data_IF_758080628908
#
_entry.id   IF_758080628908
#
_cell.length_a   1.000
_cell.length_b   1.000
_cell.length_c   1.000
_cell.angle_alpha   90.00
_cell.angle_beta   90.00
_cell.angle_gamma   90.00
#
_symmetry.space_group_name_H-M   'P 1'
#
loop_
_entity.id
_entity.type
_entity.pdbx_description
1 polymer ?
#
# COMPACT_ATOMS: atom_id res chain seq x y z
N UNK A 1 4.90 1.95 -2.71
CA UNK A 1 4.97 2.66 -1.78
C UNK A 1 6.17 3.53 -1.70
N UNK A 2 7.74 3.28 -2.32
CA UNK A 2 8.21 4.46 -2.53
C UNK A 2 8.12 5.42 -3.20
N UNK A 3 7.42 5.25 -4.33
CA UNK A 3 6.71 6.26 -5.00
C UNK A 3 5.98 7.26 -4.60
N UNK A 4 5.11 6.63 -3.59
CA UNK A 4 3.78 7.67 -2.47
C UNK A 4 4.96 8.47 -1.83
N UNK A 5 5.79 7.98 -1.22
CA UNK A 5 6.67 8.73 -0.28
C UNK A 5 7.29 9.88 -1.38
N UNK A 6 7.80 9.63 -2.68
CA UNK A 6 8.96 10.57 -3.19
C UNK A 6 7.13 11.79 -3.56
N UNK A 7 6.32 11.22 -3.87
CA UNK A 7 5.31 12.37 -4.23
C UNK A 7 4.64 13.16 -2.78
N UNK A 8 4.79 12.90 -1.51
CA UNK A 8 4.31 13.47 -0.49
C UNK A 8 5.43 14.25 -0.12
N UNK A 9 6.50 13.64 -0.13
CA UNK A 9 8.01 14.48 -0.26
C UNK A 9 7.78 15.26 -0.67
N UNK A 10 8.23 15.06 -2.27
CA UNK A 10 8.12 16.12 -3.17
C UNK A 10 7.19 17.31 -3.20
N UNK A 11 5.85 16.81 -2.28
CA UNK A 11 4.81 18.35 -2.56
C UNK A 11 5.09 18.78 -1.18
N UNK A 12 6.19 18.27 -0.06
CA UNK A 12 6.29 18.76 1.23
C UNK A 12 7.38 19.71 0.28
N UNK A 13 8.51 19.25 -0.23
CA UNK A 13 9.45 19.98 -0.36
C UNK A 13 9.14 21.17 -1.55
N UNK A 14 8.09 21.01 -2.53
CA UNK A 14 7.76 22.39 -3.59
C UNK A 14 7.05 23.59 -2.50
N UNK A 15 6.46 23.18 -1.44
CA UNK A 15 6.23 24.19 -0.15
C UNK A 15 7.19 24.71 0.39
N UNK A 16 7.88 24.08 0.89
CA UNK A 16 9.13 24.73 1.78
C UNK A 16 9.85 25.60 1.12
N UNK A 17 10.57 24.83 -0.58
CA UNK A 17 11.21 25.77 -1.06
C UNK A 17 10.91 27.11 -1.46
N UNK A 18 9.41 27.73 -1.30
CA UNK A 18 8.94 28.38 -2.04
C UNK A 18 8.43 29.67 -0.73
N UNK A 19 8.83 29.10 0.35
CA UNK A 19 8.83 30.15 1.26
C UNK A 19 10.50 30.66 1.85
N UNK A 20 11.48 29.86 1.10
CA UNK A 20 12.83 30.36 1.08
C UNK A 20 13.72 30.03 2.64
N UNK A 21 12.34 29.35 3.59
CA UNK A 21 13.43 29.06 5.09
C UNK A 21 13.88 27.82 5.15
N UNK A 22 15.54 28.09 5.15
CA UNK A 22 16.82 27.29 5.22
C UNK A 22 16.42 26.28 6.60
N UNK A 23 15.57 26.91 7.76
CA UNK A 23 15.04 26.45 9.14
C UNK A 23 13.93 24.97 8.56
N UNK A 24 13.15 25.01 7.94
CA UNK A 24 12.17 24.31 7.13
C UNK A 24 12.67 23.23 6.94
N UNK A 25 13.58 23.65 5.89
CA UNK A 25 14.13 22.87 4.79
C UNK A 25 14.49 21.83 5.61
N UNK A 26 15.48 22.02 6.51
CA UNK A 26 16.34 21.39 7.47
C UNK A 26 15.46 20.56 8.54
N UNK A 27 14.21 20.86 8.87
CA UNK A 27 13.32 20.21 9.59
C UNK A 27 12.74 19.04 8.76
N UNK A 28 12.21 19.42 7.56
CA UNK A 28 11.81 18.39 6.70
C UNK A 28 12.92 17.41 6.44
N UNK A 29 14.25 17.30 5.95
CA UNK A 29 14.97 16.88 5.78
C UNK A 29 15.40 15.66 7.01
N UNK A 30 15.27 16.44 8.22
CA UNK A 30 15.40 15.55 9.72
C UNK A 30 14.83 14.33 9.92
N UNK A 31 12.86 15.20 9.42
CA UNK A 31 12.50 14.41 9.65
C UNK A 31 11.92 12.81 8.60
N UNK A 32 12.20 13.06 7.67
CA UNK A 32 12.77 12.01 6.77
C UNK A 32 13.86 11.06 7.10
N UNK A 33 14.77 11.40 7.34
CA UNK A 33 16.00 10.47 8.17
C UNK A 33 15.86 9.82 8.94
N UNK A 34 14.59 10.78 10.06
CA UNK A 34 14.46 9.86 11.39
C UNK A 34 13.87 8.86 10.76
N UNK A 35 12.41 9.08 10.07
CA UNK A 35 12.04 8.21 9.79
C UNK A 35 12.18 6.37 8.57
N UNK A 36 13.34 7.04 7.90
CA UNK A 36 14.35 5.91 7.61
C UNK A 36 15.08 5.10 8.48
N UNK A 37 15.49 5.64 8.87
CA UNK A 37 16.11 4.94 10.28
C UNK A 37 15.10 4.14 11.37
N UNK A 38 13.58 4.77 11.17
CA UNK A 38 12.64 4.21 12.22
C UNK A 38 12.21 3.02 11.22
N UNK A 39 12.00 3.06 9.92
CA UNK A 39 11.78 2.01 9.16
C UNK A 39 12.48 0.66 9.39
N UNK A 40 14.05 1.00 9.04
CA UNK A 40 14.72 0.40 9.71
C UNK A 40 15.06 -0.49 10.96
N UNK A 41 15.40 0.14 11.94
CA UNK A 41 14.39 -0.02 13.55
C UNK A 41 13.82 -0.83 13.09
N UNK A 42 12.49 -1.19 13.08
CA UNK A 42 11.06 -1.55 12.41
C UNK A 42 11.44 -3.09 12.18
N UNK A 43 12.65 -3.38 10.68
CA UNK A 43 12.98 -4.35 10.26
C UNK A 43 13.64 -4.93 11.14
N UNK A 44 14.71 -4.82 12.13
CA UNK A 44 15.76 -5.17 12.89
C UNK A 44 14.52 -5.67 13.95
N UNK A 45 13.62 -5.01 14.43
CA UNK A 45 13.02 -5.41 15.61
C UNK A 45 12.00 -6.51 15.26
N UNK A 46 11.88 -6.76 14.21
CA UNK A 46 10.76 -7.64 13.50
C UNK A 46 11.70 -8.91 13.56
N UNK A 47 12.72 -9.17 13.06
CA UNK A 47 13.89 -9.86 12.40
C UNK A 47 13.95 -10.64 14.10
N UNK A 48 14.54 -9.62 15.16
CA UNK A 48 14.51 -10.04 16.45
C UNK A 48 13.53 -10.41 16.92
N UNK A 49 12.25 -10.16 16.81
CA UNK A 49 11.28 -11.24 17.65
C UNK A 49 10.97 -11.89 16.80
N UNK A 50 10.80 -12.45 15.84
CA UNK A 50 10.96 -13.59 15.05
C UNK A 50 12.19 -14.57 15.29
N UNK A 51 13.32 -14.58 15.64
CA UNK A 51 14.06 -15.36 16.27
C UNK A 51 13.85 -16.48 17.32
N UNK A 52 12.40 -16.40 17.87
CA UNK A 52 12.60 -16.96 18.87
C UNK A 52 12.15 -18.86 18.75
N UNK A 53 11.14 -19.45 19.53
CA UNK A 53 11.27 -20.96 19.51
C UNK A 53 9.66 -21.04 18.16
N UNK A 54 10.41 -22.35 17.21
CA UNK A 54 9.82 -22.57 15.64
C UNK A 54 8.07 -22.05 15.93
N UNK A 55 7.49 -22.76 16.56
CA UNK A 55 6.25 -22.76 17.01
C UNK A 55 5.80 -21.22 17.16
N UNK A 56 6.53 -20.64 18.08
CA UNK A 56 5.87 -19.16 18.07
C UNK A 56 6.46 -17.86 16.95
N UNK A 57 7.56 -18.79 16.44
CA UNK A 57 8.08 -17.70 14.71
C UNK A 57 6.71 -18.14 13.74
N UNK A 58 6.30 -19.88 13.42
CA UNK A 58 5.04 -19.71 12.99
C UNK A 58 3.88 -18.99 13.11
N UNK A 59 3.63 -18.70 14.35
CA UNK A 59 2.78 -17.95 14.78
C UNK A 59 2.64 -16.45 14.60
N UNK A 60 4.02 -15.74 14.87
CA UNK A 60 4.31 -14.54 14.69
C UNK A 60 4.14 -14.19 13.25
N UNK A 61 5.17 -15.19 12.33
CA UNK A 61 5.03 -15.35 10.63
C UNK A 61 3.97 -14.76 9.95
N UNK A 62 2.66 -15.86 10.55
CA UNK A 62 1.42 -16.23 10.05
C UNK A 62 0.53 -14.20 10.47
N UNK A 63 0.92 -13.98 11.73
CA UNK A 63 0.33 -12.84 11.92
C UNK A 63 1.17 -11.73 11.28
N UNK A 64 1.82 -11.62 11.09
CA UNK A 64 2.79 -10.37 10.14
C UNK A 64 2.31 -10.29 9.03
N UNK A 65 1.75 -11.68 8.29
CA UNK A 65 1.50 -12.02 6.74
C UNK A 65 -0.22 -11.87 6.58
N UNK A 66 -1.03 -12.02 7.85
CA UNK A 66 -2.28 -11.71 8.23
C UNK A 66 -2.58 -9.98 8.03
N UNK A 67 -1.58 -9.69 8.88
CA UNK A 67 -1.43 -7.73 9.48
C UNK A 67 -1.01 -7.38 7.94
N UNK A 68 -0.07 -7.68 7.25
CA UNK A 68 0.33 -7.53 5.46
C UNK A 68 -0.66 -7.47 4.37
N UNK A 69 -1.44 -8.77 4.57
CA UNK A 69 -3.12 -8.70 3.50
C UNK A 69 -3.74 -8.00 4.18
N UNK A 70 -4.09 -7.21 5.09
CA UNK A 70 -5.13 -6.47 5.92
C UNK A 70 -4.75 -5.23 5.24
N UNK A 71 -3.73 -4.43 5.72
CA UNK A 71 -2.90 -3.57 4.97
C UNK A 71 -3.16 -3.39 3.28
N UNK A 72 -2.49 -4.23 2.70
CA UNK A 72 -2.59 -4.36 1.27
C UNK A 72 -4.17 -4.23 0.61
N UNK A 73 -4.94 -5.17 1.29
CA UNK A 73 -5.99 -5.03 0.68
C UNK A 73 -7.23 -4.03 0.94
N UNK A 74 -6.61 -3.00 1.87
CA UNK A 74 -7.21 -1.67 2.62
C UNK A 74 -6.67 -0.66 1.39
N UNK A 75 -5.52 -0.64 1.24
CA UNK A 75 -4.38 0.39 0.38
C UNK A 75 -5.09 -0.06 -1.12
N UNK A 76 -5.04 -1.36 -1.80
CA UNK A 76 -5.80 -1.66 -2.58
C UNK A 76 -7.20 -0.67 -3.07
N UNK A 77 -8.05 -1.28 -2.37
CA UNK A 77 -9.42 -0.51 -1.91
C UNK A 77 -9.33 1.19 -1.83
N UNK A 78 -8.03 1.64 -1.03
CA UNK A 78 -8.23 2.80 -1.01
C UNK A 78 -7.45 3.48 -2.41
N UNK A 79 -6.65 2.64 -3.52
CA UNK A 79 -6.01 2.79 -4.80
C UNK A 79 -7.18 3.42 -5.53
N UNK A 80 -8.31 1.91 -5.68
CA UNK A 80 -9.06 1.94 -6.81
C UNK A 80 -10.42 3.21 -6.43
N UNK A 81 -10.86 3.62 -5.30
CA UNK A 81 -11.42 4.50 -4.97
C UNK A 81 -11.62 5.69 -4.87
N UNK A 82 -10.30 6.20 -4.96
CA UNK A 82 -9.36 7.44 -5.31
C UNK A 82 -9.15 7.89 -6.90
N UNK A 83 -9.59 7.36 -7.35
CA UNK A 83 -9.42 7.52 -8.92
C UNK A 83 -9.65 8.95 -9.54
N UNK A 84 -10.28 9.81 -7.78
CA UNK A 84 -10.30 11.30 -7.83
C UNK A 84 -9.27 12.04 -7.08
N UNK A 85 -8.27 11.63 -7.80
CA UNK A 85 -6.38 12.34 -6.96
C UNK A 85 -6.25 13.85 -6.80
N UNK A 86 -7.33 14.83 -7.49
CA UNK A 86 -7.40 15.77 -7.09
C UNK A 86 -7.75 16.34 -5.40
N UNK A 87 -8.71 15.15 -5.06
CA UNK A 87 -9.19 15.05 -3.16
C UNK A 87 -8.20 15.25 -2.88
N UNK A 88 -7.45 14.27 -3.17
CA UNK A 88 -6.70 13.94 -1.84
C UNK A 88 -5.26 15.01 -2.15
N UNK A 89 -5.03 15.38 -3.17
CA UNK A 89 -4.10 16.62 -3.79
C UNK A 89 -3.89 17.62 -2.51
N UNK A 90 -5.80 18.54 -2.42
CA UNK A 90 -6.20 18.62 -1.72
C UNK A 90 -6.19 19.31 -0.75
N UNK A 91 -6.08 18.03 -0.15
CA UNK A 91 -6.47 17.69 0.97
C UNK A 91 -4.46 17.59 1.87
N UNK A 92 -3.64 17.11 1.41
CA UNK A 92 -2.34 16.55 1.54
C UNK A 92 -1.55 18.45 1.58
N UNK A 93 -1.96 19.29 0.28
CA UNK A 93 -1.92 20.20 0.07
C UNK A 93 -2.36 21.18 1.43
N UNK A 94 -3.32 21.46 1.86
CA UNK A 94 -4.20 22.39 2.56
C UNK A 94 -3.89 22.06 4.00
N UNK A 95 -2.73 20.45 4.74
CA UNK A 95 -2.14 19.99 6.28
C UNK A 95 -0.95 20.69 5.55
N UNK A 96 -0.10 20.89 4.37
CA UNK A 96 1.06 21.18 4.80
C UNK A 96 1.27 22.47 4.71
N UNK A 97 0.21 23.56 3.67
CA UNK A 97 0.30 24.32 3.72
C UNK A 97 -0.13 25.21 5.25
N UNK A 98 -1.15 24.48 6.88
CA UNK A 98 -1.26 25.07 7.25
C UNK A 98 -0.15 24.81 8.31
N UNK A 99 0.72 23.57 8.06
CA UNK A 99 2.38 23.53 8.68
C UNK A 99 3.18 24.12 8.32
N UNK A 100 2.83 24.56 7.40
CA UNK A 100 4.14 25.68 6.77
C UNK A 100 3.42 27.30 7.76
N UNK A 101 2.61 27.68 7.09
CA UNK A 101 1.48 28.63 7.54
C UNK A 101 2.24 28.92 9.51
N UNK A 102 2.39 28.09 9.76
CA UNK A 102 2.61 27.89 11.17
C UNK A 102 4.37 28.44 11.77
N UNK A 103 4.75 27.90 10.70
CA UNK A 103 6.58 29.05 10.91
C UNK A 103 7.31 27.67 11.51
N UNK A 104 6.38 26.41 12.16
CA UNK A 104 6.96 25.46 13.09
C UNK A 104 8.04 24.42 12.08
N UNK A 105 9.38 24.50 12.08
CA UNK A 105 9.92 23.24 11.62
C UNK A 105 9.75 21.67 12.69
N UNK A 106 9.32 21.91 13.62
CA UNK A 106 9.06 20.33 13.95
C UNK A 106 7.66 20.33 13.37
N UNK A 107 6.62 20.96 13.35
CA UNK A 107 5.71 20.48 12.46
C UNK A 107 5.69 19.98 11.37
N UNK A 108 6.05 20.42 10.26
CA UNK A 108 6.61 20.14 9.30
C UNK A 108 7.71 18.85 8.97
N UNK A 109 8.67 18.63 10.05
CA UNK A 109 9.69 17.09 10.86
C UNK A 109 8.50 16.13 10.56
N UNK A 110 7.54 16.33 11.76
CA UNK A 110 6.82 15.14 12.08
C UNK A 110 5.67 15.15 10.55
N UNK A 111 5.48 15.73 9.90
CA UNK A 111 4.60 15.60 8.56
C UNK A 111 5.64 14.58 8.01
N UNK A 112 6.40 14.96 7.56
CA UNK A 112 7.20 14.31 6.18
C UNK A 112 7.57 13.17 7.25
N UNK A 113 8.27 12.97 8.52
CA UNK A 113 8.26 11.84 9.54
C UNK A 113 7.09 10.36 9.22
N UNK A 114 6.13 11.30 9.63
CA UNK A 114 4.65 10.53 9.67
C UNK A 114 4.76 9.98 8.07
N UNK A 115 4.75 10.54 7.56
CA UNK A 115 4.26 10.35 6.07
C UNK A 115 5.00 9.09 5.02
N UNK A 116 6.71 9.27 5.43
CA UNK A 116 8.09 8.42 4.96
C UNK A 116 7.92 7.02 6.10
N UNK A 117 7.67 7.21 7.38
CA UNK A 117 7.83 6.45 8.13
C UNK A 117 6.36 5.15 8.03
N UNK A 118 5.10 5.88 7.70
CA UNK A 118 4.38 5.12 7.10
C UNK A 118 4.47 4.03 5.97
N UNK A 119 5.23 4.50 4.19
CA UNK A 119 4.90 4.09 3.61
C UNK A 119 6.36 3.16 3.78
N UNK A 120 7.52 3.74 4.46
CA UNK A 120 8.59 2.40 5.37
C UNK A 120 8.26 1.14 5.94
N UNK A 121 7.50 1.45 6.68
CA UNK A 121 6.67 0.70 7.65
C UNK A 121 6.01 -0.60 6.69
N UNK A 122 4.80 -0.05 6.11
CA UNK A 122 4.16 -1.00 4.87
C UNK A 122 5.38 -1.73 4.56
N UNK A 123 6.44 -1.28 3.36
CA UNK A 123 7.42 -1.76 2.84
C UNK A 123 8.35 -2.85 3.63
N UNK A 124 8.69 -2.76 4.77
CA UNK A 124 8.78 -3.60 6.00
C UNK A 124 8.22 -4.58 5.98
N UNK A 125 7.23 -4.63 6.28
CA UNK A 125 5.74 -5.60 6.60
C UNK A 125 5.61 -6.87 4.85
N UNK A 126 5.55 -5.84 4.19
CA UNK A 126 5.58 -6.47 2.68
C UNK A 126 6.49 -7.67 2.27
N UNK A 127 7.96 -6.79 2.73
CA UNK A 127 9.28 -7.71 2.50
C UNK A 127 9.56 -8.65 3.49
N UNK A 128 9.17 -8.69 5.09
CA UNK A 128 9.00 -9.56 5.61
C UNK A 128 8.29 -10.96 5.16
N UNK A 129 6.55 -10.20 4.75
CA UNK A 129 5.55 -11.43 4.17
C UNK A 129 6.23 -12.10 3.15
N UNK A 130 7.04 -11.32 2.40
CA UNK A 130 6.86 -11.75 1.38
C UNK A 130 8.68 -12.85 1.32
N UNK A 131 9.39 -12.50 2.11
CA UNK A 131 10.37 -13.40 2.87
C UNK A 131 9.75 -14.92 3.48
N UNK A 132 8.85 -14.76 4.32
CA UNK A 132 8.11 -15.80 4.97
C UNK A 132 7.52 -16.52 3.41
N UNK A 133 6.72 -16.20 2.58
CA UNK A 133 6.29 -16.81 1.61
C UNK A 133 7.42 -17.40 0.60
N UNK A 134 8.36 -17.04 0.48
CA UNK A 134 9.48 -17.76 -0.70
C UNK A 134 10.27 -18.57 -0.04
N UNK A 135 10.10 -18.55 1.75
CA UNK A 135 11.80 -19.24 2.27
C UNK A 135 12.55 -18.94 1.74
N UNK A 136 13.80 -19.62 1.89
CA UNK A 136 15.35 -19.52 1.69
C UNK A 136 15.66 -19.49 0.17
N UNK A 137 15.03 -19.88 -0.71
CA UNK A 137 15.06 -20.03 -1.92
C UNK A 137 14.24 -18.59 -2.76
N UNK A 138 13.51 -18.23 -1.95
CA UNK A 138 13.38 -16.84 -2.38
C UNK A 138 14.24 -15.24 -2.31
N UNK A 139 15.07 -15.53 -1.22
CA UNK A 139 16.10 -14.42 -0.63
C UNK A 139 16.30 -13.44 -1.97
N UNK A 140 17.01 -14.60 -3.12
CA UNK A 140 17.51 -13.97 -4.28
C UNK A 140 16.71 -13.31 -5.07
N UNK A 141 15.61 -13.52 -5.40
CA UNK A 141 14.62 -12.94 -6.34
C UNK A 141 14.01 -11.94 -5.27
N UNK A 142 13.70 -11.90 -4.40
CA UNK A 142 13.34 -10.58 -3.29
C UNK A 142 14.77 -9.75 -3.22
N UNK A 143 15.65 -10.03 -2.98
CA UNK A 143 16.77 -9.29 -3.40
C UNK A 143 17.10 -8.47 -4.95
N UNK A 144 17.01 -9.05 -5.94
CA UNK A 144 16.38 -8.89 -7.34
C UNK A 144 15.85 -7.45 -7.76
N UNK A 145 14.51 -8.30 -7.11
CA UNK A 145 13.15 -7.14 -7.09
C UNK A 145 13.52 -6.19 -6.51
N UNK A 146 13.68 -6.22 -5.39
CA UNK A 146 14.46 -5.12 -4.55
C UNK A 146 15.09 -4.01 -5.84
N UNK A 147 16.08 -4.52 -5.69
CA UNK A 147 17.32 -3.85 -6.54
C UNK A 147 16.54 -2.77 -8.00
N UNK A 148 15.71 -3.93 -8.59
CA UNK A 148 14.88 -3.86 -9.95
C UNK A 148 14.02 -2.45 -9.33
N UNK A 149 13.28 -2.68 -8.64
CA UNK A 149 12.01 -1.76 -8.41
C UNK A 149 12.74 -0.12 -7.96
N UNK A 150 14.34 -0.36 -7.05
CA UNK A 150 14.94 1.07 -6.32
C UNK A 150 15.67 1.72 -8.15
N UNK A 151 15.99 0.58 -9.11
CA UNK A 151 16.02 1.58 -10.07
C UNK A 151 15.13 1.97 -10.83
N UNK A 152 13.72 1.41 -11.02
CA UNK A 152 13.01 1.97 -11.75
C UNK A 152 12.36 3.01 -10.81
N UNK A 153 12.29 3.06 -9.43
CA UNK A 153 12.23 4.30 -8.61
C UNK A 153 12.81 5.59 -8.86
N UNK A 154 14.23 5.47 -9.02
CA UNK A 154 15.27 6.16 -9.28
C UNK A 154 15.23 7.17 -10.80
N UNK A 155 14.82 5.95 -12.08
CA UNK A 155 14.46 6.04 -13.23
C UNK A 155 13.07 7.33 -13.43
N UNK A 156 11.97 6.58 -12.44
CA UNK A 156 11.14 7.61 -12.16
C UNK A 156 10.89 9.15 -12.12
N UNK A 157 11.87 9.09 -10.78
CA UNK A 157 12.25 10.16 -10.07
C UNK A 157 13.15 10.98 -10.85
N UNK A 158 14.05 10.56 -11.74
CA UNK A 158 14.56 11.25 -12.60
C UNK A 158 13.98 11.63 -13.94
N UNK A 159 13.51 11.49 -14.58
CA UNK A 159 12.16 11.10 -15.39
C UNK A 159 11.09 12.51 -15.14
N UNK A 160 10.71 12.37 -13.94
CA UNK A 160 9.65 13.43 -13.67
C UNK A 160 10.53 15.21 -13.27
N UNK A 161 11.93 14.82 -12.72
CA UNK A 161 12.25 15.98 -12.30
C UNK A 161 13.11 16.58 -13.44
N UNK A 162 13.95 15.79 -14.70
CA UNK A 162 14.49 16.13 -15.58
C UNK A 162 13.74 16.80 -16.95
N UNK A 163 12.95 15.82 -17.09
CA UNK A 163 12.26 15.33 -18.66
C UNK A 163 10.36 15.73 -18.31
N UNK A 164 10.20 16.27 -17.37
CA UNK A 164 8.81 16.62 -17.23
C UNK A 164 8.24 15.46 -17.20
N UNK A 165 8.21 14.28 -17.47
CA UNK A 165 7.02 12.91 -18.06
C UNK A 165 5.96 12.98 -16.92
N UNK A 166 4.94 13.28 -17.54
CA UNK A 166 3.65 13.09 -16.60
C UNK A 166 3.13 11.85 -16.78
N UNK A 167 3.27 10.77 -15.54
CA UNK A 167 3.28 9.47 -15.70
C UNK A 167 1.47 9.47 -15.65
N UNK A 168 1.28 8.71 -16.35
CA UNK A 168 -0.89 8.36 -16.10
C UNK A 168 -0.80 7.91 -15.18
N UNK A 169 -1.40 8.73 -14.06
CA UNK A 169 -1.73 8.37 -12.75
C UNK A 169 -3.00 6.97 -12.64
N UNK A 170 -3.93 6.94 -12.91
CA UNK A 170 -4.98 6.33 -13.87
C UNK A 170 -4.70 4.78 -14.03
N UNK A 171 -3.79 4.70 -15.00
CA UNK A 171 -3.58 3.23 -15.19
C UNK A 171 -2.36 2.62 -14.20
N UNK A 172 -1.36 3.57 -13.77
CA UNK A 172 -0.53 3.33 -12.77
C UNK A 172 -1.18 2.58 -11.33
N UNK A 173 -2.29 3.38 -10.92
CA UNK A 173 -3.03 3.21 -9.96
C UNK A 173 -3.74 1.78 -9.49
N UNK A 174 -4.50 1.66 -11.22
CA UNK A 174 -5.28 0.36 -11.79
C UNK A 174 -4.55 -0.86 -11.62
N UNK A 175 -3.28 -0.80 -11.69
CA UNK A 175 -2.33 -1.75 -12.23
C UNK A 175 -1.29 -2.44 -10.67
N UNK A 176 -1.19 -1.39 -10.04
CA UNK A 176 -0.70 -1.66 -8.82
C UNK A 176 -1.23 -2.10 -7.68
N UNK A 177 -2.92 -1.21 -7.82
CA UNK A 177 -3.89 -1.97 -6.73
C UNK A 177 -4.41 -2.82 -6.88
N UNK A 178 -4.60 -3.57 -8.38
CA UNK A 178 -4.73 -4.74 -8.50
C UNK A 178 -3.88 -5.96 -8.33
N UNK A 179 -2.39 -5.56 -8.48
CA UNK A 179 -1.34 -6.31 -8.17
C UNK A 179 -1.59 -6.09 -6.20
N UNK A 180 -1.59 -5.19 -5.60
CA UNK A 180 -1.50 -5.33 -4.04
C UNK A 180 -2.58 -6.57 -3.70
N UNK A 181 -3.76 -5.96 -4.41
CA UNK A 181 -4.98 -7.11 -3.99
C UNK A 181 -4.57 -8.29 -4.18
N UNK A 182 -4.02 -8.77 -5.20
CA UNK A 182 -3.50 -9.91 -5.45
C UNK A 182 -2.74 -10.48 -4.82
N UNK A 183 -1.21 -9.79 -4.02
CA UNK A 183 -1.01 -10.29 -2.95
C UNK A 183 -1.74 -10.20 -1.74
N UNK A 184 -2.45 -9.27 -0.77
CA UNK A 184 -3.43 -9.25 -0.01
C UNK A 184 -4.08 -10.86 -0.07
N UNK A 185 -4.69 -11.26 -1.24
CA UNK A 185 -5.22 -12.70 -1.71
C UNK A 185 -3.83 -13.78 -1.23
N UNK A 186 -2.79 -13.57 -1.63
CA UNK A 186 -2.16 -14.61 -1.35
C UNK A 186 -1.38 -14.75 0.17
N UNK A 187 -1.06 -13.76 0.52
CA UNK A 187 -0.82 -13.49 2.27
C UNK A 187 -1.79 -13.51 3.07
N UNK A 188 -3.09 -13.79 2.88
CA UNK A 188 -4.33 -14.05 3.42
C UNK A 188 -4.20 -15.45 3.79
N UNK A 189 -4.05 -16.23 2.44
CA UNK A 189 -3.97 -17.81 2.88
C UNK A 189 -2.79 -18.55 3.51
N UNK A 190 -1.26 -17.79 2.78
CA UNK A 190 -0.11 -17.93 3.39
C UNK A 190 -0.73 -18.16 4.73
N UNK A 191 -0.91 -16.90 5.59
CA UNK A 191 -0.76 -16.29 6.81
C UNK A 191 -1.73 -17.21 7.41
N UNK A 192 -3.01 -17.46 7.10
CA UNK A 192 -3.73 -18.32 8.33
C UNK A 192 -2.73 -19.88 8.06
N UNK A 193 -2.01 -20.50 6.56
CA UNK A 193 -1.58 -21.70 6.78
C UNK A 193 -0.43 -21.87 8.21
N UNK A 194 0.29 -20.48 8.09
CA UNK A 194 1.61 -20.55 9.19
C UNK A 194 0.78 -20.39 10.75
N UNK A 195 -0.47 -19.66 10.79
CA UNK A 195 -1.04 -19.48 11.86
C UNK A 195 -1.60 -21.16 12.38
N UNK A 196 -1.58 -22.01 11.27
CA UNK A 196 -2.39 -23.61 11.75
C UNK A 196 -0.97 -24.21 11.83
N UNK A 197 0.35 -24.12 11.52
CA UNK A 197 1.22 -24.79 11.50
C UNK A 197 1.75 -24.25 13.12
N UNK A 198 1.66 -23.25 12.98
CA UNK A 198 2.09 -22.55 14.72
C UNK A 198 1.03 -23.13 16.12
N UNK A 199 -0.13 -24.06 15.17
CA UNK A 199 -1.21 -24.66 16.33
C UNK A 199 -2.12 -23.64 17.19
N UNK A 200 -2.20 -21.82 16.09
CA UNK A 200 -2.61 -21.54 16.77
C UNK A 200 -3.99 -21.34 16.37
N UNK A 201 -4.67 -21.76 15.57
CA UNK A 201 -6.01 -21.97 15.00
C UNK A 201 -6.01 -23.12 14.23
N UNK A 202 -7.14 -24.05 14.41
CA UNK A 202 -7.35 -25.13 14.03
C UNK A 202 -7.33 -25.43 12.74
N UNK A 203 -7.10 -26.68 11.41
CA UNK A 203 -6.21 -27.33 10.11
C UNK A 203 -8.21 -28.28 10.03
N UNK A 204 -8.65 -27.46 9.59
CA UNK A 204 -9.87 -28.27 9.21
C UNK A 204 -9.80 -28.64 7.83
N UNK A 205 -9.02 -29.85 7.23
CA UNK A 205 -8.80 -30.17 5.93
C UNK A 205 -10.71 -30.22 4.73
N UNK A 206 -10.83 -29.83 3.38
CA UNK A 206 -11.19 -29.51 2.95
C UNK A 206 -10.81 -30.96 1.95
N UNK A 207 -11.66 -32.00 1.79
CA UNK A 207 -11.27 -32.86 0.56
C UNK A 207 -11.50 -32.72 -0.69
N UNK A 208 -10.68 -32.83 -1.42
CA UNK A 208 -10.48 -32.21 -3.11
C UNK A 208 -10.73 -30.86 -3.20
N UNK A 209 -10.40 -29.79 -2.46
CA UNK A 209 -9.93 -28.78 -2.34
C UNK A 209 -8.16 -28.42 -2.93
N UNK A 210 -8.02 -27.64 -3.99
CA UNK A 210 -7.22 -27.70 -4.93
C UNK A 210 -6.01 -26.73 -3.85
N UNK A 211 -4.48 -27.15 -3.87
CA UNK A 211 -3.21 -26.12 -3.03
C UNK A 211 -2.53 -25.81 -4.00
N UNK A 212 -2.28 -24.60 -3.80
CA UNK A 212 -1.52 -23.84 -5.22
C UNK A 212 -0.32 -22.74 -4.15
N UNK A 213 0.44 -22.85 -3.50
CA UNK A 213 1.60 -22.58 -2.73
C UNK A 213 2.29 -21.22 -3.31
N UNK A 214 1.82 -21.16 -4.53
CA UNK A 214 1.97 -19.67 -5.58
C UNK A 214 0.68 -18.62 -5.45
N UNK A 215 -0.52 -19.14 -5.01
CA UNK A 215 -1.51 -18.61 -4.82
C UNK A 215 -1.65 -18.22 -3.70
N UNK A 216 -1.04 -19.05 -3.03
CA UNK A 216 -1.28 -19.07 -1.14
C UNK A 216 -2.81 -19.47 -1.04
N UNK A 217 -3.13 -20.85 -2.21
CA UNK A 217 -4.07 -21.51 -1.70
C UNK A 217 -4.08 -22.51 -0.90
N UNK A 218 -4.87 -23.16 0.06
CA UNK A 218 -4.76 -24.26 0.93
C UNK A 218 -5.73 -24.90 1.37
N UNK A 219 -5.99 -26.64 1.23
CA UNK A 219 -7.16 -26.76 1.57
C UNK A 219 -7.95 -26.87 3.07
N UNK A 220 -7.59 -25.87 3.39
CA UNK A 220 -8.46 -25.57 5.01
C UNK A 220 -9.53 -24.42 4.81
N UNK A 221 -10.24 -25.16 5.17
CA UNK A 221 -12.06 -24.65 5.71
C UNK A 221 -11.49 -22.90 5.92
N UNK A 222 -10.88 -22.55 6.79
CA UNK A 222 -10.14 -21.45 6.92
C UNK A 222 -9.60 -20.80 6.47
N UNK A 223 -8.65 -21.14 5.65
CA UNK A 223 -7.50 -20.27 5.07
C UNK A 223 -8.85 -19.84 2.97
N UNK A 224 -9.95 -21.28 2.77
CA UNK A 224 -10.50 -20.54 1.79
C UNK A 224 -11.79 -20.02 2.15
N UNK A 225 -12.67 -20.05 3.29
CA UNK A 225 -12.92 -18.84 3.68
C UNK A 225 -12.76 -17.72 3.80
N UNK A 226 -11.57 -17.31 4.47
CA UNK A 226 -10.51 -16.38 4.34
C UNK A 226 -10.58 -15.28 2.88
N UNK A 227 -10.20 -16.23 2.00
CA UNK A 227 -9.78 -15.70 0.58
C UNK A 227 -10.82 -15.79 -0.18
N UNK A 228 -12.09 -16.50 0.00
CA UNK A 228 -12.96 -16.45 -0.27
C UNK A 228 -13.96 -14.77 0.04
N UNK A 229 -14.12 -14.44 1.45
CA UNK A 229 -14.16 -13.28 1.57
C UNK A 229 -13.04 -12.11 0.86
N UNK A 230 -12.32 -12.24 0.66
CA UNK A 230 -11.49 -11.23 0.03
C UNK A 230 -12.32 -11.01 -1.54
N UNK A 231 -12.30 -12.28 -2.18
CA UNK A 231 -12.57 -12.30 -3.44
C UNK A 231 -14.37 -11.91 -3.80
N UNK A 232 -15.75 -12.14 -2.82
CA UNK A 232 -16.64 -11.75 -2.43
C UNK A 232 -16.74 -10.17 -2.37
N UNK A 233 -15.64 -9.30 -1.34
CA UNK A 233 -15.34 -8.15 -0.94
C UNK A 233 -15.33 -7.28 -2.92
N UNK A 234 -14.55 -7.76 -3.69
CA UNK A 234 -14.02 -7.37 -4.57
C UNK A 234 -15.12 -7.36 -5.58
N UNK A 235 -15.75 -8.46 -6.16
CA UNK A 235 -17.05 -8.72 -6.64
C UNK A 235 -18.14 -7.69 -6.04
N UNK A 236 -18.20 -7.28 -4.97
CA UNK A 236 -19.21 -6.14 -4.17
C UNK A 236 -19.08 -5.10 -4.76
N UNK A 237 -17.23 -4.78 -4.40
CA UNK A 237 -17.08 -3.19 -4.66
C UNK A 237 -17.07 -2.97 -6.61
N UNK A 238 -16.94 -4.29 -7.02
CA UNK A 238 -17.16 -3.82 -8.96
C UNK A 238 -18.83 -3.74 -8.89
N UNK A 239 -19.74 -4.54 -8.59
CA UNK A 239 -21.12 -4.48 -9.21
C UNK A 239 -21.83 -3.43 -8.26
N UNK A 240 -20.93 -2.87 -7.54
CA UNK A 240 -22.12 -1.21 -6.78
C UNK A 240 -21.34 -0.57 -7.60
N UNK A 241 -19.90 -0.28 -8.55
CA UNK A 241 -19.52 0.63 -8.74
C UNK A 241 -20.16 0.68 -10.58
N UNK A 242 -20.14 -0.39 -10.45
CA UNK A 242 -20.97 -0.35 -12.28
C UNK A 242 -22.91 -0.09 -12.14
N UNK A 243 -22.80 -0.42 -10.67
CA UNK A 243 -24.77 -0.04 -10.60
C UNK A 243 -24.64 1.11 -10.11
N UNK A 244 -23.49 2.13 -9.64
CA UNK A 244 -23.65 3.55 -9.29
C UNK A 244 -23.18 4.64 -10.21
N UNK A 245 -22.81 3.76 -11.77
CA UNK A 245 -22.19 4.22 -12.88
C UNK A 245 -23.49 4.50 -13.71
N UNK A 246 -24.81 3.33 -13.65
CA UNK A 246 -25.98 3.23 -14.51
C UNK A 246 -26.92 4.23 -13.90
N UNK A 247 -26.96 4.58 -12.68
CA UNK A 247 -28.04 4.92 -12.00
C UNK A 247 -27.66 6.88 -12.71
N UNK A 248 -26.15 7.50 -11.84
CA UNK A 248 -25.80 8.53 -12.43
C UNK A 248 -26.24 9.02 -14.15
N UNK A 249 -26.09 7.99 -15.49
CA UNK A 249 -26.51 7.56 -16.44
C UNK A 249 -27.76 8.65 -16.62
N UNK A 250 -28.56 7.77 -16.08
CA UNK A 250 -30.00 7.53 -15.65
C UNK A 250 -30.58 9.18 -15.36
N UNK A 251 -29.78 9.85 -14.35
CA UNK A 251 -30.51 11.34 -13.99
C UNK A 251 -29.83 12.50 -15.05
N UNK A 252 -28.80 12.13 -16.16
CA UNK A 252 -28.00 13.19 -16.75
C UNK A 252 -28.37 13.24 -17.59
N UNK A 253 -29.68 12.74 -18.71
CA UNK A 253 -30.50 13.30 -19.56
C UNK A 253 -31.28 14.46 -19.45
N UNK A 254 -30.85 15.62 -20.00
CA UNK A 254 -31.31 16.99 -19.97
C UNK A 254 -32.51 16.68 -20.85
N UNK A 255 -33.89 17.06 -20.22
CA UNK A 255 -35.24 17.41 -20.86
C UNK A 255 -35.00 18.38 -21.87
N UNK A 256 -35.51 17.47 -23.48
CA UNK A 256 -35.45 18.58 -24.58
C UNK A 256 -35.96 19.83 -24.45
N UNK A 257 -35.32 20.78 -24.76
CA UNK A 257 -35.69 22.77 -24.35
C UNK A 257 -36.89 22.81 -25.40
N UNK A 258 -37.76 22.91 -24.55
CA UNK A 258 -39.25 23.03 -25.27
C UNK A 258 -39.37 24.71 -26.62
N UNK A 259 -38.29 25.16 -26.41
CA UNK A 259 -38.36 26.10 -27.32
C UNK A 259 -37.20 26.19 -28.53
N UNK A 260 -37.52 25.81 -29.15
CA UNK A 260 -37.62 26.23 -30.89
C UNK A 260 -38.44 25.14 -31.53
N UNK A 261 -39.64 26.11 -31.97
CA UNK A 261 -40.53 26.23 -32.68
C UNK A 261 -41.33 27.40 -32.42
N UNK A 262 -40.70 28.44 -33.17
CA UNK A 262 -41.10 30.02 -33.98
C UNK A 262 -40.53 30.21 -34.99
#
# INVERSE_FOLDING_TARGET
>A
EGFEAILIVGAIMAVVLRTGDPVLRRGVRWGIALALAASLGTAALLEWILEGSVAKREALEGGVMLAAAAVLFYVSYWLVSKVDAAAWQRFVHHKIERAAASGSAVALASVAFLAVYREGFETVLFYKALYVSGGVSGTALISLGLAAGGVVLVAAYVGIEKFGIRIPLRPFFAVTGATLYFLAFVFAGTGVKELQEGAVIPATLVRGAPRSEFLGIYPTVESLALQGLIVASLVVAVVWTFAARRRRGAVGSPAPDPIKTR
#
